data_IF_759107997487
#
_entry.id   IF_759107997487
#
_cell.length_a   1.000
_cell.length_b   1.000
_cell.length_c   1.000
_cell.angle_alpha   90.00
_cell.angle_beta   90.00
_cell.angle_gamma   90.00
#
_symmetry.space_group_name_H-M   'P 1'
#
loop_
_entity.id
_entity.type
_entity.pdbx_description
1 polymer ?
#
# COMPACT_ATOMS: atom_id res chain seq x y z
N UNK A 1 17.51 -20.05 -40.87
CA UNK A 1 17.34 -21.39 -39.58
C UNK A 1 18.26 -20.48 -38.34
N UNK A 2 19.20 -20.10 -38.05
CA UNK A 2 19.89 -19.41 -36.94
C UNK A 2 19.40 -18.70 -36.29
N UNK A 3 18.94 -17.48 -36.97
CA UNK A 3 18.70 -16.13 -36.84
C UNK A 3 17.30 -16.26 -36.16
N UNK A 4 16.30 -17.20 -36.80
CA UNK A 4 15.01 -17.33 -36.49
C UNK A 4 15.12 -18.02 -34.99
N UNK A 5 15.43 -18.99 -35.06
CA UNK A 5 15.83 -19.63 -33.68
C UNK A 5 15.87 -18.32 -32.58
N UNK A 6 16.87 -18.04 -32.73
CA UNK A 6 17.29 -16.76 -31.93
C UNK A 6 16.23 -15.89 -31.62
N UNK A 7 15.66 -15.07 -32.50
CA UNK A 7 14.79 -14.24 -32.32
C UNK A 7 13.33 -15.10 -31.35
N UNK A 8 13.36 -16.57 -31.48
CA UNK A 8 12.12 -17.12 -31.04
C UNK A 8 12.44 -17.31 -29.41
N UNK A 9 14.33 -17.38 -29.11
CA UNK A 9 14.48 -17.22 -27.94
C UNK A 9 14.16 -16.35 -27.21
N UNK A 10 14.15 -14.97 -27.89
CA UNK A 10 14.56 -13.82 -27.38
C UNK A 10 12.92 -13.11 -26.61
N UNK A 11 11.85 -14.01 -27.64
CA UNK A 11 10.55 -13.11 -27.46
C UNK A 11 9.99 -14.49 -26.26
N UNK A 12 10.76 -15.28 -26.62
CA UNK A 12 10.03 -16.25 -24.93
C UNK A 12 10.56 -16.19 -24.09
N UNK A 13 11.98 -15.76 -23.84
CA UNK A 13 12.42 -15.11 -22.88
C UNK A 13 11.34 -13.33 -22.34
N UNK A 14 11.27 -12.86 -23.21
CA UNK A 14 10.28 -11.69 -22.45
C UNK A 14 9.14 -11.58 -22.06
N UNK A 15 8.44 -13.05 -23.13
CA UNK A 15 7.62 -12.69 -22.25
C UNK A 15 7.16 -13.55 -21.16
N UNK A 16 8.45 -14.54 -20.78
CA UNK A 16 8.53 -15.28 -19.29
C UNK A 16 9.49 -14.14 -18.26
N UNK A 17 9.97 -12.83 -18.19
CA UNK A 17 9.96 -11.64 -17.71
C UNK A 17 8.89 -11.15 -17.46
N UNK A 18 7.43 -10.80 -18.33
CA UNK A 18 6.34 -10.04 -17.64
C UNK A 18 5.83 -10.60 -16.90
N UNK A 19 5.70 -11.98 -16.46
CA UNK A 19 5.42 -13.29 -15.28
C UNK A 19 5.85 -12.98 -14.33
N UNK A 20 7.13 -12.60 -14.43
CA UNK A 20 8.14 -12.02 -12.85
C UNK A 20 7.91 -10.94 -12.20
N UNK A 21 6.81 -10.07 -12.38
CA UNK A 21 6.26 -8.84 -11.60
C UNK A 21 6.57 -9.85 -10.37
N UNK A 22 7.95 -9.01 -9.29
CA UNK A 22 7.93 -8.92 -7.93
C UNK A 22 6.84 -8.54 -7.18
N UNK A 23 5.57 -9.49 -6.76
CA UNK A 23 4.86 -8.70 -5.83
C UNK A 23 5.29 -8.58 -4.70
N UNK A 24 6.26 -7.55 -4.70
CA UNK A 24 6.29 -6.76 -3.45
C UNK A 24 5.27 -7.30 -2.32
N UNK A 25 5.63 -7.94 -1.68
CA UNK A 25 4.49 -8.19 -0.76
C UNK A 25 5.24 -7.39 0.68
N UNK A 26 4.22 -5.55 -0.08
CA UNK A 26 4.55 -5.38 1.87
C UNK A 26 4.01 -5.95 2.36
N UNK A 27 4.95 -6.12 3.58
CA UNK A 27 4.89 -6.54 5.04
C UNK A 27 4.26 -5.25 5.53
N UNK A 28 2.71 -5.29 5.80
CA UNK A 28 2.03 -3.57 6.01
C UNK A 28 2.46 -4.19 7.81
N UNK A 29 3.27 -3.83 8.15
CA UNK A 29 3.31 -3.56 9.59
C UNK A 29 2.08 -2.77 10.15
N UNK A 30 1.08 -3.78 10.50
CA UNK A 30 -0.19 -2.78 11.30
C UNK A 30 0.25 -3.06 12.49
N UNK A 31 0.00 -1.54 13.17
CA UNK A 31 0.24 -1.53 14.54
C UNK A 31 -1.10 -1.29 15.59
N UNK A 32 -0.67 -1.89 17.19
CA UNK A 32 -1.97 -2.29 17.64
C UNK A 32 -2.91 -1.46 17.71
N UNK A 33 -4.36 -1.41 18.18
CA UNK A 33 -5.75 -0.55 18.50
C UNK A 33 -6.28 0.13 17.04
N UNK A 34 -7.10 0.30 17.00
CA UNK A 34 -8.30 0.64 15.61
C UNK A 34 -8.46 2.30 15.16
N UNK A 35 -8.61 2.26 14.27
CA UNK A 35 -9.15 4.35 13.69
C UNK A 35 -9.99 4.41 14.24
N UNK A 36 -9.70 5.66 14.64
CA UNK A 36 -11.27 6.32 15.38
C UNK A 36 -11.94 6.36 13.43
N UNK A 37 -13.60 7.09 14.22
CA UNK A 37 -14.18 6.56 13.45
C UNK A 37 -14.47 7.80 13.04
N UNK A 38 -15.00 8.64 11.60
CA UNK A 38 -15.30 9.33 11.24
C UNK A 38 -16.34 9.32 10.08
N UNK A 39 -17.26 10.01 11.05
CA UNK A 39 -18.68 9.93 10.21
C UNK A 39 -19.26 11.22 9.17
N UNK A 40 -18.20 11.89 9.30
CA UNK A 40 -18.01 13.70 8.67
C UNK A 40 -18.33 13.31 6.85
N UNK A 41 -19.45 13.30 5.98
CA UNK A 41 -19.09 13.51 4.55
C UNK A 41 -17.81 14.61 4.04
N UNK A 42 -16.71 14.34 3.82
CA UNK A 42 -16.15 14.86 2.68
C UNK A 42 -16.68 15.46 1.23
N UNK A 43 -16.52 16.57 1.28
CA UNK A 43 -16.61 17.06 -0.11
C UNK A 43 -15.42 17.03 -0.92
N UNK A 44 -14.06 17.09 -0.48
CA UNK A 44 -13.16 17.01 -1.06
C UNK A 44 -11.85 15.52 -0.35
N UNK A 45 -11.31 15.19 -0.89
CA UNK A 45 -10.16 14.38 -0.18
C UNK A 45 -8.76 15.25 -0.23
N UNK A 46 -8.10 15.53 0.89
CA UNK A 46 -6.53 16.07 0.91
C UNK A 46 -6.06 15.08 0.70
N UNK A 47 -4.77 15.45 0.18
CA UNK A 47 -3.48 14.60 -0.13
C UNK A 47 -3.36 13.97 1.28
N UNK A 48 -2.86 12.70 1.37
CA UNK A 48 -2.46 11.92 2.12
C UNK A 48 -0.96 12.22 2.96
N UNK A 49 -0.87 12.23 4.24
CA UNK A 49 0.45 12.17 4.91
C UNK A 49 0.93 11.35 5.32
N UNK A 50 0.41 10.27 5.33
CA UNK A 50 0.87 9.23 5.06
C UNK A 50 -0.04 7.84 4.31
N UNK A 51 0.37 6.62 3.99
CA UNK A 51 0.40 5.50 3.39
C UNK A 51 -0.24 3.88 4.85
N UNK A 52 0.59 3.74 5.72
CA UNK A 52 1.03 3.08 6.11
C UNK A 52 0.98 3.34 7.35
N UNK A 53 1.18 2.26 8.74
CA UNK A 53 1.23 2.33 10.21
C UNK A 53 2.71 2.97 10.57
N UNK A 54 3.62 2.04 9.85
CA UNK A 54 4.78 2.48 9.54
C UNK A 54 5.47 3.69 9.47
N UNK A 55 4.53 4.73 8.52
CA UNK A 55 5.08 6.18 8.21
C UNK A 55 4.61 7.02 9.47
N UNK A 56 4.07 6.34 10.73
CA UNK A 56 3.57 7.45 11.71
C UNK A 56 4.36 7.09 12.70
N UNK A 57 5.10 8.24 13.75
CA UNK A 57 5.88 8.18 14.44
C UNK A 57 4.96 7.03 15.47
N UNK A 58 5.73 6.44 17.15
CA UNK A 58 5.14 6.31 18.20
C UNK A 58 4.66 4.82 17.28
N UNK A 59 3.32 4.91 18.35
CA UNK A 59 1.80 3.87 18.09
C UNK A 59 0.89 4.77 17.39
N UNK A 60 1.01 5.97 17.04
CA UNK A 60 0.05 5.64 15.94
C UNK A 60 -0.46 5.48 14.93
N UNK A 61 -1.45 5.19 14.41
CA UNK A 61 -2.43 4.67 13.02
C UNK A 61 -2.30 5.72 11.77
N UNK A 62 -2.00 4.81 10.84
CA UNK A 62 -2.51 6.03 9.35
C UNK A 62 -3.70 5.40 9.28
N UNK A 63 -4.67 6.61 9.41
CA UNK A 63 -6.37 6.29 9.06
C UNK A 63 -6.94 7.52 8.67
N UNK A 64 -8.27 7.39 7.71
CA UNK A 64 -8.63 8.32 7.27
C UNK A 64 -9.21 9.48 7.97
N UNK A 65 -9.48 10.52 8.27
CA UNK A 65 -9.75 11.59 9.39
C UNK A 65 -9.59 12.65 9.51
N UNK A 66 -10.77 13.40 9.21
CA UNK A 66 -10.97 14.87 8.84
C UNK A 66 -10.62 15.01 7.35
N UNK A 67 -11.21 14.05 6.62
CA UNK A 67 -10.97 14.21 4.81
C UNK A 67 -9.55 13.87 4.53
N UNK A 68 -8.82 13.30 5.39
CA UNK A 68 -7.58 12.81 4.77
C UNK A 68 -6.80 12.10 5.18
N UNK A 69 -6.12 10.91 4.72
CA UNK A 69 -4.95 9.97 5.33
C UNK A 69 -3.89 10.58 6.40
N UNK A 70 -4.30 10.90 7.57
CA UNK A 70 -3.21 11.21 8.80
C UNK A 70 -2.72 10.27 9.94
N UNK A 71 -1.67 10.58 10.64
CA UNK A 71 -1.47 9.89 11.54
C UNK A 71 -2.58 9.93 12.85
N UNK A 72 -3.06 9.50 12.91
CA UNK A 72 -3.68 9.62 14.55
C UNK A 72 -3.64 8.33 15.74
N UNK A 73 -4.17 8.78 16.46
CA UNK A 73 -4.06 8.02 18.13
C UNK A 73 -4.67 7.05 17.75
N UNK A 74 -4.31 5.66 18.23
CA UNK A 74 -5.53 4.50 18.10
C UNK A 74 -6.67 4.99 19.19
N UNK A 75 -7.59 4.14 18.87
CA UNK A 75 -8.37 3.78 19.76
C UNK A 75 -8.11 2.64 20.19
N UNK A 76 -8.11 2.48 21.77
CA UNK A 76 -7.96 1.03 22.39
C UNK A 76 -9.20 0.46 22.31
N UNK A 77 -9.32 -0.80 22.03
CA UNK A 77 -10.12 -2.04 22.33
C UNK A 77 -10.69 -2.52 23.89
N UNK A 78 -10.32 -1.53 24.23
CA UNK A 78 -10.34 -1.99 26.11
C UNK A 78 -11.74 -1.00 26.61
N UNK A 79 -12.42 -1.00 25.84
CA UNK A 79 -14.65 -1.58 26.50
C UNK A 79 -14.99 -2.77 25.90
#
# INVERSE_FOLDING_TARGET
MKLISLSLLTVTILLCCNMAQPKFKNNVTTKPGYCPEFHLSCPFVLLPVCRYDRGCKGDKKCCFYYCQKRCVEPWDSMY
#
